data_IF_589860973916
#
_entry.id   IF_589860973916
#
_cell.length_a   1.000
_cell.length_b   1.000
_cell.length_c   1.000
_cell.angle_alpha   90.00
_cell.angle_beta   90.00
_cell.angle_gamma   90.00
#
_symmetry.space_group_name_H-M   'P 1'
#
loop_
_entity.id
_entity.type
_entity.pdbx_description
1 polymer ?
#
# COMPACT_ATOMS: atom_id res chain seq x y z
N UNK A 1 -76.75 -40.81 -3.71
CA UNK A 1 -77.26 -39.60 -2.77
C UNK A 1 -76.50 -39.70 -2.15
N UNK A 2 -76.04 -37.95 -2.09
CA UNK A 2 -75.31 -37.53 -1.31
C UNK A 2 -73.62 -37.98 -1.11
N UNK A 3 -72.49 -37.23 -1.01
CA UNK A 3 -72.26 -36.23 -1.76
C UNK A 3 -70.66 -36.19 -1.52
N UNK A 4 -70.29 -34.99 -2.88
CA UNK A 4 -68.30 -34.70 -3.19
C UNK A 4 -68.06 -34.25 -1.85
N UNK A 5 -66.86 -34.67 -2.05
CA UNK A 5 -66.14 -33.52 -0.59
C UNK A 5 -64.61 -34.12 -1.49
N UNK A 6 -64.15 -33.16 -2.43
CA UNK A 6 -63.10 -32.21 -3.33
C UNK A 6 -61.84 -32.33 -2.15
N UNK A 7 -60.88 -33.34 -2.07
CA UNK A 7 -60.09 -33.22 -1.25
C UNK A 7 -58.43 -34.40 -2.04
N UNK A 8 -58.74 -34.31 -3.83
CA UNK A 8 -57.46 -34.89 -4.33
C UNK A 8 -56.68 -32.91 -4.75
N UNK A 9 -55.64 -33.19 -4.64
CA UNK A 9 -54.77 -31.99 -4.83
C UNK A 9 -54.42 -31.29 -3.71
N UNK A 10 -53.96 -31.10 -2.91
CA UNK A 10 -53.39 -30.66 -1.14
C UNK A 10 -52.39 -31.24 -1.23
N UNK A 11 -52.04 -32.49 -1.45
CA UNK A 11 -50.76 -33.29 -0.42
C UNK A 11 -49.50 -33.58 -1.39
N UNK A 12 -49.34 -32.46 -2.54
CA UNK A 12 -48.05 -32.86 -3.48
C UNK A 12 -47.40 -31.56 -3.95
N UNK A 13 -47.96 -30.23 -2.88
CA UNK A 13 -47.09 -28.80 -3.43
C UNK A 13 -46.88 -28.08 -1.89
N UNK A 14 -46.86 -29.28 -0.69
CA UNK A 14 -46.34 -27.61 0.51
C UNK A 14 -44.77 -29.20 1.18
N UNK A 15 -44.09 -30.04 0.53
CA UNK A 15 -42.71 -30.52 1.03
C UNK A 15 -41.79 -29.98 0.08
N UNK A 16 -41.90 -28.52 -0.42
CA UNK A 16 -40.34 -27.75 -1.20
C UNK A 16 -40.18 -26.43 -0.50
N UNK A 17 -40.95 -26.01 1.04
CA UNK A 17 -40.58 -24.75 1.94
C UNK A 17 -39.89 -24.71 2.43
N UNK A 18 -38.77 -25.16 2.73
CA UNK A 18 -36.96 -25.21 3.66
C UNK A 18 -35.86 -25.72 2.62
N UNK A 19 -35.15 -24.52 3.14
CA UNK A 19 -33.90 -24.44 2.61
C UNK A 19 -33.66 -24.13 1.49
N UNK A 20 -34.07 -23.72 0.61
CA UNK A 20 -33.57 -22.32 -0.44
C UNK A 20 -32.84 -20.77 0.80
N UNK A 21 -31.78 -21.05 1.44
CA UNK A 21 -31.02 -19.95 1.86
C UNK A 21 -30.37 -19.53 -0.01
N UNK A 22 -30.59 -18.40 0.09
CA UNK A 22 -29.86 -17.84 -1.10
C UNK A 22 -28.67 -18.00 -1.37
N UNK A 23 -27.96 -19.55 -1.70
CA UNK A 23 -26.85 -19.06 -2.40
C UNK A 23 -26.53 -18.27 -2.85
N UNK A 24 -25.81 -17.30 -2.07
CA UNK A 24 -24.84 -16.30 -2.93
C UNK A 24 -24.44 -16.96 -3.74
N UNK A 25 -25.12 -16.63 -5.44
CA UNK A 25 -23.97 -16.99 -6.20
C UNK A 25 -22.94 -16.18 -6.32
N UNK A 26 -21.69 -16.88 -5.53
CA UNK A 26 -20.53 -15.87 -5.61
C UNK A 26 -20.23 -15.81 -7.02
N UNK A 27 -20.03 -14.78 -7.47
CA UNK A 27 -19.29 -14.55 -8.64
C UNK A 27 -17.89 -14.82 -8.54
N UNK A 28 -17.67 -16.04 -9.32
CA UNK A 28 -16.24 -16.35 -8.20
C UNK A 28 -15.41 -15.42 -8.69
N UNK A 29 -14.65 -14.70 -7.53
CA UNK A 29 -13.81 -13.49 -7.91
C UNK A 29 -12.52 -14.38 -7.06
N UNK A 30 -11.44 -13.63 -7.56
CA UNK A 30 -10.21 -13.84 -7.56
C UNK A 30 -10.02 -14.37 -5.67
N UNK A 31 -9.46 -15.45 -5.83
CA UNK A 31 -9.25 -16.07 -4.70
C UNK A 31 -7.98 -15.92 -4.22
N UNK A 32 -7.37 -15.37 -2.91
CA UNK A 32 -6.11 -15.27 -2.42
C UNK A 32 -6.11 -16.30 -1.08
N UNK A 33 -4.51 -16.31 -1.02
CA UNK A 33 -3.96 -17.14 -0.43
C UNK A 33 -2.15 -16.32 0.39
N UNK A 34 -1.95 -16.56 1.88
CA UNK A 34 -0.61 -15.97 2.14
C UNK A 34 -0.13 -17.26 2.54
N UNK A 35 1.47 -17.03 2.12
CA UNK A 35 2.30 -18.23 2.42
C UNK A 35 3.52 -17.47 2.14
N UNK A 36 4.54 -17.90 3.62
CA UNK A 36 5.60 -17.10 3.51
C UNK A 36 6.04 -15.73 2.98
N UNK A 37 5.09 -15.03 3.41
CA UNK A 37 5.32 -13.44 2.73
C UNK A 37 5.24 -13.46 1.55
N UNK A 38 4.03 -14.33 0.52
CA UNK A 38 4.05 -14.10 -0.71
C UNK A 38 2.04 -13.95 -0.94
N UNK A 39 2.00 -13.31 -1.67
CA UNK A 39 0.45 -13.03 -1.81
C UNK A 39 0.00 -14.62 -2.96
N UNK A 40 -0.51 -15.57 -2.79
CA UNK A 40 -0.90 -16.34 -3.68
C UNK A 40 -2.55 -16.44 -4.20
N UNK A 41 -2.52 -16.39 -6.03
CA UNK A 41 -3.77 -16.18 -6.32
C UNK A 41 -3.98 -17.12 -7.01
N UNK A 42 -5.08 -17.80 -7.19
CA UNK A 42 -5.56 -18.66 -7.97
C UNK A 42 -6.49 -17.72 -8.65
N UNK A 43 -6.61 -17.86 -10.41
CA UNK A 43 -7.27 -17.44 -11.19
C UNK A 43 -8.53 -17.81 -11.37
N UNK A 44 -9.41 -16.94 -12.10
CA UNK A 44 -10.91 -17.13 -12.15
C UNK A 44 -11.11 -18.51 -12.88
N UNK A 45 -10.14 -19.14 -13.84
CA UNK A 45 -10.22 -20.32 -14.61
C UNK A 45 -9.22 -21.36 -14.07
N UNK A 46 -7.89 -20.79 -12.66
CA UNK A 46 -7.29 -21.75 -12.47
C UNK A 46 -7.73 -23.18 -11.12
N UNK A 47 -7.26 -24.26 -11.64
CA UNK A 47 -7.45 -24.91 -10.15
C UNK A 47 -6.46 -24.75 -9.29
N UNK A 48 -5.29 -23.82 -9.28
CA UNK A 48 -3.98 -24.04 -8.54
C UNK A 48 -3.43 -22.57 -8.14
N UNK A 49 -3.29 -22.37 -7.07
CA UNK A 49 -2.59 -20.84 -6.17
C UNK A 49 -0.58 -20.66 -6.76
N UNK A 50 -0.64 -19.54 -7.45
CA UNK A 50 0.48 -19.09 -7.73
C UNK A 50 1.25 -18.06 -7.10
N UNK A 51 2.19 -18.20 -6.77
CA UNK A 51 2.88 -16.33 -6.42
C UNK A 51 2.73 -15.03 -7.53
N UNK A 52 1.95 -14.14 -6.54
CA UNK A 52 1.68 -13.48 -7.52
C UNK A 52 2.51 -12.62 -7.17
N UNK A 53 3.11 -11.75 -7.99
CA UNK A 53 3.83 -10.14 -7.05
C UNK A 53 3.25 -9.00 -8.52
N UNK A 54 3.22 -8.38 -7.21
CA UNK A 54 2.30 -7.20 -7.69
C UNK A 54 2.77 -6.10 -8.38
N UNK A 55 2.41 -5.72 -9.41
CA UNK A 55 2.72 -4.06 -10.13
C UNK A 55 1.68 -3.47 -10.28
N UNK A 56 1.66 -2.60 -9.61
CA UNK A 56 0.72 -1.32 -9.51
C UNK A 56 0.54 -0.16 -9.72
N UNK A 57 0.07 0.83 -10.40
CA UNK A 57 0.05 1.83 -10.77
C UNK A 57 -1.01 2.90 -10.12
N UNK A 58 -0.59 4.25 -9.56
CA UNK A 58 -1.40 5.02 -9.06
C UNK A 58 -1.20 6.16 -10.02
N UNK A 59 -2.77 6.28 -10.71
CA UNK A 59 -2.76 6.98 -12.29
C UNK A 59 -1.55 6.05 -13.20
N UNK A 60 -1.91 6.99 -14.59
CA UNK A 60 -1.24 6.36 -15.85
C UNK A 60 -0.88 7.33 -16.53
N UNK A 61 0.53 7.64 -15.99
CA UNK A 61 0.84 9.21 -17.05
C UNK A 61 0.88 8.89 -18.52
N UNK A 62 -0.16 9.81 -19.57
CA UNK A 62 -0.32 10.38 -20.51
C UNK A 62 -1.58 9.02 -20.97
N UNK A 63 -2.20 8.78 -20.31
CA UNK A 63 -3.69 8.26 -19.93
C UNK A 63 -4.75 9.23 -19.02
N UNK A 64 -5.84 9.65 -19.68
CA UNK A 64 -6.72 10.15 -18.94
C UNK A 64 -7.76 9.67 -18.49
N UNK A 65 -8.32 9.09 -17.56
CA UNK A 65 -9.58 8.31 -17.12
C UNK A 65 -10.43 9.50 -16.99
N UNK A 66 -11.49 9.25 -17.89
CA UNK A 66 -12.51 9.45 -17.89
C UNK A 66 -14.37 8.82 -17.87
N UNK A 67 -15.19 9.07 -17.43
CA UNK A 67 -16.21 9.09 -16.98
C UNK A 67 -17.61 8.34 -18.38
N UNK A 68 -16.86 9.38 -19.14
CA UNK A 68 -17.69 9.65 -20.40
C UNK A 68 -18.21 8.23 -21.42
N UNK A 69 -19.11 7.99 -21.08
CA UNK A 69 -19.06 6.94 -22.62
C UNK A 69 -18.52 7.41 -23.97
N UNK A 70 -17.56 6.40 -24.61
CA UNK A 70 -17.21 6.14 -25.30
C UNK A 70 -17.91 5.91 -26.72
N UNK A 71 -18.45 7.23 -27.24
CA UNK A 71 -19.79 6.45 -28.18
C UNK A 71 -18.91 6.40 -29.95
N UNK A 72 -17.86 6.86 -29.78
CA UNK A 72 -16.81 7.04 -30.75
C UNK A 72 -15.83 5.12 -31.04
N UNK A 73 -16.47 4.69 -31.80
CA UNK A 73 -15.29 3.30 -31.94
C UNK A 73 -14.10 3.82 -31.98
N UNK A 74 -13.74 4.93 -33.16
CA UNK A 74 -12.27 5.06 -33.24
C UNK A 74 -11.86 5.81 -31.97
N UNK A 75 -12.10 6.83 -31.35
CA UNK A 75 -11.57 7.18 -30.07
C UNK A 75 -11.60 5.90 -29.13
N UNK A 76 -12.56 4.74 -29.13
CA UNK A 76 -12.56 3.84 -28.22
C UNK A 76 -11.58 2.71 -28.57
N UNK A 77 -11.19 2.85 -29.76
CA UNK A 77 -9.85 1.73 -30.16
C UNK A 77 -8.85 2.49 -29.94
N UNK A 78 -8.20 3.91 -29.83
CA UNK A 78 -6.89 4.62 -29.69
C UNK A 78 -6.97 4.64 -28.36
N UNK A 79 -7.84 4.79 -26.97
CA UNK A 79 -8.20 5.06 -25.81
C UNK A 79 -7.94 3.20 -24.87
N UNK A 80 -8.38 2.82 -25.73
CA UNK A 80 -8.07 1.27 -25.80
C UNK A 80 -6.36 0.31 -25.70
N UNK A 81 -5.81 1.05 -26.83
CA UNK A 81 -4.54 0.53 -27.41
C UNK A 81 -3.62 1.59 -26.36
N UNK A 82 -3.96 3.04 -26.15
CA UNK A 82 -2.80 3.87 -25.40
C UNK A 82 -3.24 3.00 -23.68
N UNK A 83 -4.26 2.66 -23.30
CA UNK A 83 -4.43 2.32 -22.24
C UNK A 83 -3.25 0.47 -21.81
N UNK A 84 -3.57 -0.24 -22.83
CA UNK A 84 -2.68 -1.48 -22.90
C UNK A 84 -1.33 -1.16 -23.08
N UNK A 85 -0.80 -0.35 -24.08
CA UNK A 85 0.12 -0.20 -24.23
C UNK A 85 0.93 0.48 -22.95
N UNK A 86 0.50 1.48 -22.26
CA UNK A 86 0.43 2.31 -21.21
C UNK A 86 1.21 1.18 -19.82
N UNK A 87 0.34 0.50 -19.95
CA UNK A 87 -0.04 -0.53 -18.97
C UNK A 87 0.42 -2.26 -18.77
N UNK A 88 0.93 -2.55 -19.97
CA UNK A 88 1.19 -3.72 -20.58
C UNK A 88 2.30 -4.28 -19.61
N UNK A 89 3.48 -3.93 -19.04
CA UNK A 89 3.87 -4.34 -17.61
C UNK A 89 3.22 -4.06 -16.30
N UNK A 90 2.59 -3.85 -16.50
CA UNK A 90 1.42 -3.92 -15.19
C UNK A 90 0.10 -4.66 -14.87
N UNK A 91 0.45 -5.40 -13.81
CA UNK A 91 -1.05 -6.39 -13.28
C UNK A 91 -1.75 -5.46 -12.66
N UNK A 92 -1.59 -4.30 -12.38
CA UNK A 92 -2.90 -3.85 -11.07
C UNK A 92 -3.03 -2.05 -11.27
N UNK A 93 -3.70 -1.47 -11.30
CA UNK A 93 -4.22 -0.22 -11.59
C UNK A 93 -5.06 0.35 -10.67
N UNK A 94 -5.48 1.73 -9.99
CA UNK A 94 -6.13 1.75 -9.26
C UNK A 94 -7.05 2.73 -9.74
N UNK A 95 -8.51 2.24 -9.22
CA UNK A 95 -10.01 2.65 -10.07
C UNK A 95 -10.72 3.19 -9.23
N UNK A 96 -11.20 4.59 -9.81
CA UNK A 96 -12.07 5.00 -8.90
C UNK A 96 -13.56 4.38 -9.73
N UNK A 97 -14.43 4.07 -9.00
CA UNK A 97 -15.72 3.26 -9.43
C UNK A 97 -16.26 4.48 -10.29
N UNK A 98 -16.57 4.19 -11.75
CA UNK A 98 -17.32 4.95 -12.73
C UNK A 98 -16.44 5.24 -13.85
N UNK A 99 -15.23 5.01 -13.25
CA UNK A 99 -14.21 5.47 -14.15
C UNK A 99 -13.82 4.40 -15.48
N UNK A 100 -14.29 3.08 -14.46
CA UNK A 100 -13.66 1.81 -15.80
C UNK A 100 -14.13 1.85 -16.91
N UNK A 101 -13.41 1.12 -17.95
CA UNK A 101 -13.54 0.71 -19.46
C UNK A 101 -13.51 -0.52 -19.17
N UNK A 102 -14.50 -1.38 -20.10
CA UNK A 102 -14.43 -2.55 -20.18
C UNK A 102 -13.10 -2.92 -20.94
N UNK A 103 -12.01 -2.60 -21.36
CA UNK A 103 -10.61 -2.98 -21.65
C UNK A 103 -9.74 -2.60 -21.10
N UNK A 104 -10.11 -2.38 -19.60
CA UNK A 104 -9.06 -2.22 -18.58
C UNK A 104 -9.63 -3.74 -17.63
N UNK A 105 -10.84 -4.34 -18.04
CA UNK A 105 -11.16 -5.15 -17.53
C UNK A 105 -9.76 -6.37 -17.02
N UNK A 106 -8.81 -6.59 -18.00
CA UNK A 106 -7.68 -7.41 -17.65
C UNK A 106 -6.92 -7.01 -16.73
N UNK A 107 -6.66 -5.63 -16.09
CA UNK A 107 -6.04 -5.69 -14.46
C UNK A 107 -7.07 -5.94 -13.45
N UNK A 108 -6.14 -6.20 -12.04
CA UNK A 108 -6.57 -6.00 -10.88
C UNK A 108 -6.75 -4.75 -10.51
N UNK A 109 -8.35 -3.79 -10.36
CA UNK A 109 -8.39 -2.66 -9.60
C UNK A 109 -8.17 -2.63 -8.47
N UNK A 110 -7.48 -1.56 -7.87
CA UNK A 110 -7.37 -1.13 -6.49
C UNK A 110 -8.34 0.03 -6.32
N UNK A 111 -8.89 -0.51 -5.33
CA UNK A 111 -10.03 0.49 -5.05
C UNK A 111 -9.53 1.27 -3.82
N UNK A 112 -9.40 2.43 -3.42
CA UNK A 112 -9.19 3.38 -2.21
C UNK A 112 -10.41 3.79 -2.07
N UNK A 113 -11.50 3.68 -1.21
CA UNK A 113 -12.33 4.18 -0.99
C UNK A 113 -12.26 4.61 0.60
N UNK A 114 -11.75 4.28 1.27
CA UNK A 114 -11.98 4.07 3.07
C UNK A 114 -11.48 5.63 3.11
N UNK A 115 -10.92 6.39 2.89
CA UNK A 115 -10.31 7.99 3.32
C UNK A 115 -11.68 8.73 3.30
N UNK A 116 -12.85 8.55 2.17
CA UNK A 116 -13.50 9.51 1.79
C UNK A 116 -14.56 9.07 2.33
N UNK A 117 -14.70 7.90 2.19
CA UNK A 117 -15.96 7.06 3.13
C UNK A 117 -15.55 7.91 5.04
N UNK A 118 -14.49 7.56 5.51
CA UNK A 118 -14.45 8.17 7.33
C UNK A 118 -14.71 9.35 6.91
N UNK A 119 -13.79 10.31 6.10
CA UNK A 119 -14.13 11.89 6.02
C UNK A 119 -15.38 12.38 6.30
N UNK A 120 -16.02 11.90 5.72
CA UNK A 120 -17.72 12.01 5.45
C UNK A 120 -18.90 11.65 6.51
N UNK A 121 -18.00 10.64 7.55
CA UNK A 121 -18.61 10.15 8.19
C UNK A 121 -18.74 11.69 9.60
N UNK A 122 -17.34 11.69 9.78
CA UNK A 122 -16.85 12.85 11.02
C UNK A 122 -17.33 13.66 10.48
N UNK A 123 -17.28 14.14 9.11
CA UNK A 123 -18.02 15.78 8.72
C UNK A 123 -19.53 15.77 9.15
N UNK A 124 -20.20 14.57 9.75
CA UNK A 124 -21.42 14.60 10.20
C UNK A 124 -21.88 14.93 11.33
N UNK A 125 -20.68 14.61 12.07
CA UNK A 125 -20.54 14.62 13.76
C UNK A 125 -21.03 15.63 14.32
N UNK A 126 -22.17 16.28 14.76
CA UNK A 126 -22.01 17.72 15.34
C UNK A 126 -21.34 17.77 16.61
N UNK A 127 -21.13 19.38 16.76
CA UNK A 127 -20.03 19.68 17.65
C UNK A 127 -18.43 19.08 17.52
N UNK A 128 -17.82 18.17 17.03
CA UNK A 128 -16.87 18.22 16.74
C UNK A 128 -16.16 19.56 16.32
N UNK A 129 -14.97 19.58 16.68
CA UNK A 129 -14.22 20.80 16.44
C UNK A 129 -13.93 21.31 14.95
N UNK A 130 -13.96 22.18 14.52
CA UNK A 130 -13.42 22.52 12.97
C UNK A 130 -12.18 23.78 13.48
N UNK A 131 -11.03 23.52 12.77
CA UNK A 131 -10.21 24.24 12.71
C UNK A 131 -8.79 23.75 12.84
N UNK A 132 -7.58 23.89 13.44
CA UNK A 132 -6.13 23.67 13.50
C UNK A 132 -5.93 22.13 13.97
N UNK A 133 -6.48 22.18 14.90
CA UNK A 133 -6.96 20.82 16.19
C UNK A 133 -8.00 19.73 15.78
N UNK A 134 -8.60 19.73 14.67
CA UNK A 134 -9.67 19.21 13.91
C UNK A 134 -9.33 17.25 14.01
N UNK A 135 -8.12 17.00 13.80
CA UNK A 135 -7.42 16.07 13.48
C UNK A 135 -7.17 15.31 14.32
N UNK A 136 -6.72 16.01 15.88
CA UNK A 136 -6.62 15.45 16.77
C UNK A 136 -8.24 14.64 17.62
N UNK A 137 -9.26 16.00 17.06
CA UNK A 137 -10.56 15.67 18.11
C UNK A 137 -11.01 14.39 17.65
N UNK A 138 -11.15 14.73 16.12
CA UNK A 138 -11.63 13.57 15.21
C UNK A 138 -10.86 12.32 15.36
N UNK A 139 -9.43 11.96 16.29
CA UNK A 139 -8.84 10.75 15.99
C UNK A 139 -9.48 10.88 17.57
N UNK A 140 -9.18 11.11 18.40
CA UNK A 140 -9.87 10.81 20.30
C UNK A 140 -11.50 10.79 20.09
N UNK A 141 -12.53 10.88 18.87
CA UNK A 141 -13.62 10.71 18.92
C UNK A 141 -13.78 9.45 17.84
N UNK A 142 -13.11 8.70 17.15
CA UNK A 142 -13.21 7.86 17.11
C UNK A 142 -12.74 6.49 17.29
N UNK A 143 -11.89 6.77 18.80
CA UNK A 143 -11.22 6.12 19.81
C UNK A 143 -12.48 5.09 20.63
N UNK A 144 -13.31 6.44 20.88
CA UNK A 144 -14.15 5.61 21.57
C UNK A 144 -15.65 5.18 20.76
N UNK A 145 -15.67 5.49 19.68
CA UNK A 145 -16.44 4.93 18.55
C UNK A 145 -16.83 3.66 18.13
N UNK A 146 -15.05 3.67 17.80
CA UNK A 146 -15.11 2.00 16.91
C UNK A 146 -15.78 0.73 16.89
N UNK A 147 -16.43 0.69 18.32
CA UNK A 147 -17.33 -0.61 18.10
C UNK A 147 -18.43 0.05 18.73
N UNK A 148 -18.88 1.06 18.16
CA UNK A 148 -20.64 1.44 18.19
C UNK A 148 -20.82 0.89 17.20
N UNK A 149 -22.44 0.84 17.39
CA UNK A 149 -23.31 0.12 15.92
C UNK A 149 -23.77 1.01 14.96
N UNK A 150 -23.97 2.54 15.34
CA UNK A 150 -23.63 3.47 14.39
C UNK A 150 -22.72 3.55 13.45
N UNK A 151 -21.74 3.45 13.89
CA UNK A 151 -19.71 3.52 12.76
C UNK A 151 -20.03 1.88 12.43
N UNK A 152 -20.14 0.92 12.59
CA UNK A 152 -20.13 -0.43 11.65
C UNK A 152 -21.65 -0.55 10.90
N UNK A 153 -22.85 0.09 10.98
CA UNK A 153 -23.83 0.39 10.27
C UNK A 153 -23.33 1.15 8.91
N UNK A 154 -22.84 2.50 9.35
CA UNK A 154 -22.51 3.18 8.04
C UNK A 154 -21.36 2.39 7.37
N UNK A 155 -20.25 1.96 7.97
CA UNK A 155 -19.29 1.04 7.15
C UNK A 155 -19.92 -0.14 6.15
N UNK A 156 -21.23 -0.66 6.52
CA UNK A 156 -21.70 -1.81 6.37
C UNK A 156 -22.35 -1.31 4.82
N UNK A 157 -22.86 -0.38 5.04
CA UNK A 157 -23.81 0.34 3.78
C UNK A 157 -22.54 0.99 2.94
N UNK A 158 -22.09 1.56 3.46
CA UNK A 158 -20.80 2.29 2.49
C UNK A 158 -19.87 0.82 1.29
N UNK A 159 -20.08 -0.26 2.29
CA UNK A 159 -19.45 -1.20 1.77
C UNK A 159 -20.17 -2.19 0.49
N UNK A 160 -21.36 -2.04 0.83
CA UNK A 160 -22.33 -2.82 0.18
C UNK A 160 -22.13 -2.02 -0.84
N UNK A 161 -22.41 -0.84 -0.93
CA UNK A 161 -22.74 -0.05 -2.31
C UNK A 161 -21.37 -0.38 -2.87
N UNK A 162 -20.70 -0.02 -2.33
CA UNK A 162 -19.06 -0.26 -3.46
C UNK A 162 -19.02 -1.49 -4.00
N UNK A 163 -19.47 -2.93 -3.37
CA UNK A 163 -19.87 -4.26 -3.57
C UNK A 163 -21.21 -4.03 -4.78
N UNK A 164 -21.67 -3.20 -4.73
CA UNK A 164 -22.38 -2.89 -5.92
C UNK A 164 -22.24 -2.20 -7.04
N UNK A 165 -20.82 -1.50 -7.17
CA UNK A 165 -20.79 -0.39 -8.18
C UNK A 165 -19.28 -1.14 -8.45
N UNK A 166 -18.79 -2.56 -8.27
CA UNK A 166 -17.55 -3.11 -9.05
C UNK A 166 -17.13 -2.67 -9.97
N UNK A 167 -15.97 -2.87 -10.60
CA UNK A 167 -15.71 -1.86 -11.55
C UNK A 167 -15.46 -3.42 -12.23
N UNK A 168 -15.59 -4.23 -12.32
CA UNK A 168 -15.00 -5.79 -12.48
C UNK A 168 -14.98 -7.01 -11.55
N UNK A 169 -14.90 -8.10 -11.35
CA UNK A 169 -14.40 -9.74 -10.87
C UNK A 169 -13.36 -9.68 -10.27
N UNK A 170 -12.33 -8.60 -10.81
CA UNK A 170 -10.93 -8.71 -10.59
C UNK A 170 -10.36 -7.79 -9.50
N UNK A 171 -10.42 -7.24 -8.22
CA UNK A 171 -10.03 -5.89 -7.40
C UNK A 171 -9.24 -6.78 -6.22
N UNK A 172 -8.87 -5.03 -5.39
CA UNK A 172 -8.62 -5.46 -4.33
C UNK A 172 -8.84 -4.24 -3.55
N UNK A 173 -8.76 -3.97 -2.28
CA UNK A 173 -8.63 -2.59 -1.89
C UNK A 173 -7.93 -2.44 -1.55
N UNK A 174 -7.74 -1.05 -1.35
CA UNK A 174 -6.29 -0.06 -0.35
C UNK A 174 -7.36 0.39 0.59
N UNK A 175 -6.59 0.27 1.60
CA UNK A 175 -6.90 0.97 2.89
C UNK A 175 -6.70 2.50 2.98
N UNK A 176 -7.06 3.37 3.77
CA UNK A 176 -7.07 5.14 3.64
C UNK A 176 -5.22 4.92 3.31
N UNK A 177 -4.99 6.23 2.44
CA UNK A 177 -3.58 6.23 2.33
C UNK A 177 -3.14 7.35 3.49
N UNK A 178 -1.91 6.53 3.48
CA UNK A 178 -0.75 6.56 4.82
C UNK A 178 -1.11 7.02 6.02
N UNK A 179 -2.09 5.79 6.71
CA UNK A 179 -2.99 5.71 7.84
C UNK A 179 -2.36 5.83 8.93
N UNK A 180 -1.10 5.40 9.17
CA UNK A 180 -0.13 5.85 10.64
C UNK A 180 -0.11 7.58 10.39
N UNK A 181 0.34 8.36 9.69
CA UNK A 181 0.80 9.53 9.34
C UNK A 181 -0.91 10.25 9.58
N UNK A 182 -1.88 9.71 9.54
CA UNK A 182 -3.39 10.65 9.56
C UNK A 182 -3.95 10.42 8.37
N UNK A 183 -3.25 9.89 7.25
CA UNK A 183 -3.57 9.77 5.65
C UNK A 183 -4.02 11.65 5.58
N UNK A 184 -4.79 11.78 4.53
CA UNK A 184 -5.12 13.08 4.09
C UNK A 184 -5.46 14.41 5.31
N UNK A 185 -5.36 14.17 6.77
CA UNK A 185 -5.59 14.63 7.88
C UNK A 185 -3.87 14.92 8.71
N UNK A 186 -3.74 15.61 9.61
CA UNK A 186 -2.59 15.90 10.23
C UNK A 186 -2.45 14.99 11.80
N UNK A 187 -3.44 13.85 11.86
CA UNK A 187 -2.93 13.16 12.86
C UNK A 187 -3.71 11.79 13.13
N UNK A 188 -3.18 10.67 13.37
CA UNK A 188 -2.63 9.35 12.30
C UNK A 188 -4.47 8.48 13.01
N UNK A 189 -5.04 8.06 12.25
CA UNK A 189 -5.93 7.11 12.45
C UNK A 189 -5.72 5.68 12.95
N UNK A 190 -6.11 5.87 14.35
CA UNK A 190 -6.34 4.79 15.29
C UNK A 190 -6.09 3.72 14.76
N UNK A 191 -5.18 2.71 15.12
CA UNK A 191 -5.26 1.90 14.63
C UNK A 191 -6.29 0.19 14.87
N UNK A 192 -7.21 0.70 15.99
CA UNK A 192 -8.62 -0.09 15.85
C UNK A 192 -9.35 0.31 15.26
N UNK A 193 -9.61 1.66 14.06
CA UNK A 193 -10.66 2.09 13.39
C UNK A 193 -9.94 1.16 12.00
N UNK A 194 -8.41 1.30 11.72
CA UNK A 194 -8.24 0.31 10.65
C UNK A 194 -8.41 -1.50 10.58
N UNK A 195 -8.27 -1.97 11.75
CA UNK A 195 -8.75 -3.07 12.02
C UNK A 195 -10.11 -3.57 11.60
N UNK A 196 -11.00 -2.08 12.38
CA UNK A 196 -12.16 -2.39 12.18
C UNK A 196 -12.96 -2.25 10.66
N UNK A 197 -12.43 -0.88 9.70
CA UNK A 197 -12.64 -1.37 8.27
C UNK A 197 -12.35 -1.99 8.12
N UNK A 198 -11.03 -3.27 8.12
CA UNK A 198 -11.00 -4.44 7.64
C UNK A 198 -11.59 -5.35 7.90
N UNK A 199 -12.27 -5.35 9.24
CA UNK A 199 -13.58 -6.17 9.82
C UNK A 199 -14.28 -6.51 9.18
N UNK A 200 -14.89 -5.14 8.96
CA UNK A 200 -16.21 -5.19 8.17
C UNK A 200 -16.41 -5.58 6.46
N UNK A 201 -15.06 -4.96 6.17
CA UNK A 201 -14.87 -5.39 4.48
C UNK A 201 -14.82 -7.16 4.63
N UNK A 202 -14.12 -7.65 5.31
CA UNK A 202 -13.97 -9.17 5.42
C UNK A 202 -15.34 -9.93 5.68
N UNK A 203 -16.14 -9.22 6.38
CA UNK A 203 -17.65 -9.85 6.74
C UNK A 203 -18.31 -9.33 5.61
N UNK A 204 -18.64 -8.90 4.83
CA UNK A 204 -19.23 -8.79 3.22
C UNK A 204 -18.31 -9.27 2.17
N UNK A 205 -17.24 -9.29 2.16
CA UNK A 205 -16.28 -9.52 1.12
C UNK A 205 -15.36 -10.68 1.63
N UNK A 206 -15.48 -11.81 2.26
CA UNK A 206 -14.33 -12.71 3.29
C UNK A 206 -13.50 -12.81 1.69
N UNK A 207 -13.18 -12.65 0.62
CA UNK A 207 -11.77 -12.99 -0.47
C UNK A 207 -11.25 -12.08 -0.56
N UNK A 208 -11.83 -10.78 0.23
CA UNK A 208 -10.73 -9.27 -0.31
C UNK A 208 -9.19 -9.83 0.28
N UNK A 209 -8.65 -8.58 -0.85
CA UNK A 209 -6.93 -8.47 -0.26
C UNK A 209 -7.00 -7.30 0.10
N UNK A 210 -6.10 -7.08 1.36
CA UNK A 210 -6.63 -5.77 1.97
C UNK A 210 -5.37 -5.11 1.74
N UNK A 211 -4.87 -4.22 0.95
CA UNK A 211 -3.63 -3.18 1.13
C UNK A 211 -3.32 -2.37 1.83
N UNK A 212 -2.46 -1.92 2.66
CA UNK A 212 -2.20 -0.97 3.63
C UNK A 212 -1.28 -0.21 3.04
N UNK A 213 -1.61 1.42 3.07
CA UNK A 213 -0.57 2.24 2.96
C UNK A 213 -0.10 2.67 4.29
N UNK A 214 0.99 2.53 4.82
CA UNK A 214 1.23 2.93 6.36
C UNK A 214 1.48 4.07 6.41
N UNK A 215 2.80 4.49 5.66
CA UNK A 215 3.34 5.92 5.85
C UNK A 215 4.01 6.67 4.75
N UNK A 216 4.21 7.84 4.89
CA UNK A 216 4.56 8.81 3.75
C UNK A 216 6.28 8.93 4.01
N UNK A 217 6.79 8.38 5.22
CA UNK A 217 7.89 8.48 5.81
C UNK A 217 8.34 7.62 6.91
N UNK A 218 9.01 7.41 7.82
CA UNK A 218 9.76 6.94 8.54
C UNK A 218 10.01 7.52 9.92
N UNK A 219 10.27 8.77 9.71
CA UNK A 219 11.00 9.73 10.88
C UNK A 219 10.05 9.47 11.99
N UNK A 220 8.85 9.45 11.82
CA UNK A 220 8.19 9.59 13.00
C UNK A 220 6.63 9.90 12.63
N UNK A 221 5.55 9.71 13.84
CA UNK A 221 4.15 9.85 13.98
C UNK A 221 3.42 10.24 15.01
N UNK A 222 1.98 10.71 14.68
CA UNK A 222 1.91 11.14 15.99
C UNK A 222 1.54 9.89 16.97
N UNK A 223 1.09 8.79 15.78
CA UNK A 223 0.74 7.40 16.95
C UNK A 223 2.13 7.15 18.21
N UNK A 224 3.21 7.68 17.37
CA UNK A 224 4.69 7.14 18.08
C UNK A 224 4.29 7.87 19.35
N UNK A 225 4.11 9.69 19.48
CA UNK A 225 3.78 10.15 19.95
C UNK A 225 2.83 9.86 21.23
N UNK A 226 1.79 9.15 20.79
CA UNK A 226 0.77 9.06 21.94
C UNK A 226 1.03 7.78 22.71
N UNK A 227 1.61 6.80 21.76
CA UNK A 227 2.27 5.38 22.82
C UNK A 227 3.27 5.98 23.22
N UNK A 228 3.94 6.84 23.34
CA UNK A 228 5.26 7.55 24.26
C UNK A 228 4.16 8.19 25.74
N UNK A 229 3.75 9.32 25.14
CA UNK A 229 2.82 10.28 26.16
C UNK A 229 1.92 9.07 27.17
N UNK A 230 1.14 7.72 27.11
CA UNK A 230 0.47 6.78 27.63
C UNK A 230 1.80 6.18 28.27
N UNK A 231 2.63 6.35 28.06
CA UNK A 231 3.77 5.45 28.93
C UNK A 231 3.71 6.15 30.65
N UNK A 232 3.54 7.58 30.81
CA UNK A 232 3.17 8.11 32.02
C UNK A 232 2.49 8.66 32.02
N UNK A 233 1.28 8.98 31.17
CA UNK A 233 -0.41 9.38 31.75
C UNK A 233 -1.31 8.24 30.91
N UNK A 234 -2.19 8.29 31.97
CA UNK A 234 -3.50 7.60 32.03
C UNK A 234 -3.89 7.73 30.64
N UNK A 235 -4.05 8.92 30.00
CA UNK A 235 -5.07 8.68 28.89
C UNK A 235 -4.43 10.47 28.63
N UNK A 236 -4.80 10.82 27.40
CA UNK A 236 -4.48 11.69 26.41
C UNK A 236 -5.60 13.11 26.94
N UNK A 237 -5.01 14.04 27.06
CA UNK A 237 -6.22 15.35 27.41
C UNK A 237 -6.96 15.79 26.06
N UNK A 238 -8.36 16.17 26.70
CA UNK A 238 -9.45 16.98 26.10
C UNK A 238 -8.82 17.60 24.64
N UNK A 239 -7.43 18.51 24.79
CA UNK A 239 -7.18 19.10 24.00
C UNK A 239 -5.75 18.86 23.61
N UNK A 240 -4.82 19.01 22.21
CA UNK A 240 -3.74 18.57 22.40
C UNK A 240 -2.76 19.13 23.18
N UNK A 241 -1.82 18.36 24.16
CA UNK A 241 -1.23 18.79 25.07
C UNK A 241 0.39 19.57 24.30
N UNK A 242 -0.14 20.76 23.81
CA UNK A 242 0.78 21.78 23.20
C UNK A 242 2.31 22.15 24.06
N UNK A 243 1.72 21.94 25.65
CA UNK A 243 2.71 22.14 26.44
C UNK A 243 4.00 21.40 26.34
N UNK A 244 3.87 19.76 25.57
CA UNK A 244 4.84 18.82 25.07
C UNK A 244 5.81 18.95 24.50
N UNK A 245 5.44 19.71 23.39
CA UNK A 245 6.49 20.14 22.16
C UNK A 245 6.79 21.70 21.75
N UNK A 246 7.56 21.37 21.30
CA UNK A 246 8.32 22.99 21.04
C UNK A 246 7.37 24.11 20.74
N UNK A 247 7.20 25.33 21.51
CA UNK A 247 6.88 26.14 21.49
C UNK A 247 6.73 27.17 19.57
N UNK A 248 7.38 27.07 19.16
CA UNK A 248 7.46 27.29 17.52
C UNK A 248 6.13 26.63 16.99
N UNK A 249 6.04 25.48 17.12
CA UNK A 249 5.32 24.91 16.27
C UNK A 249 3.21 25.41 16.54
N UNK A 250 3.58 26.14 17.76
CA UNK A 250 1.81 27.56 17.94
C UNK A 250 1.72 28.15 16.91
N UNK A 251 3.42 28.86 16.75
CA UNK A 251 3.03 29.84 15.68
C UNK A 251 3.27 29.25 13.97
N UNK A 252 3.62 27.99 13.98
CA UNK A 252 2.76 27.38 12.75
C UNK A 252 1.37 27.16 12.17
N UNK A 253 1.27 27.43 10.47
CA UNK A 253 0.30 27.36 10.48
C UNK A 253 -0.65 26.09 10.17
N UNK A 254 0.35 24.90 10.43
CA UNK A 254 0.18 23.60 11.82
C UNK A 254 0.90 23.12 12.19
N UNK A 255 0.51 23.18 13.66
CA UNK A 255 1.26 23.28 14.78
C UNK A 255 0.81 21.82 15.33
N UNK A 256 -0.26 20.68 14.80
CA UNK A 256 -0.18 19.33 15.21
C UNK A 256 1.22 18.98 14.61
N UNK A 257 1.89 19.68 13.35
CA UNK A 257 3.11 18.66 12.97
C UNK A 257 4.16 18.44 14.01
N UNK A 258 4.26 19.81 15.31
CA UNK A 258 5.25 19.51 16.59
C UNK A 258 5.03 18.08 17.48
N UNK A 259 3.61 17.41 16.79
CA UNK A 259 3.61 15.90 17.84
C UNK A 259 4.10 15.22 16.96
N UNK A 260 4.62 15.10 15.75
CA UNK A 260 5.63 13.91 15.14
C UNK A 260 6.60 13.82 15.73
N UNK A 261 6.74 12.37 16.24
CA UNK A 261 8.18 12.61 17.22
C UNK A 261 8.35 10.57 16.39
N UNK A 262 9.74 10.41 16.31
CA UNK A 262 10.44 9.28 16.78
C UNK A 262 10.07 8.60 17.99
N UNK A 263 9.97 7.09 17.95
CA UNK A 263 9.85 5.99 19.09
C UNK A 263 10.57 6.75 20.22
N UNK A 264 11.55 7.34 20.07
CA UNK A 264 12.76 7.99 21.44
C UNK A 264 12.08 9.28 21.45
N UNK A 265 11.42 10.06 20.90
CA UNK A 265 11.09 11.15 20.84
C UNK A 265 11.40 11.95 20.75
N UNK A 266 12.68 11.97 19.64
CA UNK A 266 13.17 12.73 18.62
C UNK A 266 11.99 13.39 17.80
N UNK A 267 11.88 15.02 17.66
CA UNK A 267 11.02 15.65 16.70
C UNK A 267 11.34 15.51 15.28
N UNK A 268 10.41 14.96 14.64
CA UNK A 268 10.00 14.70 13.28
C UNK A 268 10.47 16.46 12.08
N UNK A 269 9.91 17.36 13.05
CA UNK A 269 10.02 18.98 12.19
C UNK A 269 10.81 19.56 13.20
N UNK A 270 10.61 20.88 12.33
CA UNK A 270 11.68 21.72 13.60
C UNK A 270 10.89 23.16 13.26
N UNK A 271 10.65 24.19 13.81
CA UNK A 271 10.23 25.42 13.77
C UNK A 271 10.56 26.73 13.73
N UNK A 272 10.89 27.75 12.41
CA UNK A 272 11.07 29.04 12.38
C UNK A 272 10.05 29.74 12.11
N UNK A 273 9.78 30.90 13.01
CA UNK A 273 8.91 31.99 12.42
C UNK A 273 7.69 31.40 11.44
N UNK A 274 7.36 31.05 12.24
CA UNK A 274 5.71 29.91 11.81
C UNK A 274 5.69 29.16 10.84
N UNK A 275 7.29 29.12 9.93
CA UNK A 275 7.28 27.76 8.90
C UNK A 275 7.65 26.47 9.69
N UNK A 276 7.57 25.24 8.90
CA UNK A 276 8.41 24.19 9.38
C UNK A 276 9.43 23.63 8.26
N UNK A 277 10.19 22.68 9.06
CA UNK A 277 11.31 22.23 7.94
C UNK A 277 11.50 20.67 8.94
N UNK A 278 11.55 19.71 8.28
CA UNK A 278 11.52 18.00 8.57
C UNK A 278 13.46 18.49 9.41
N UNK A 279 13.60 17.47 10.32
CA UNK A 279 14.81 17.33 10.89
C UNK A 279 15.40 16.72 10.35
N UNK A 280 16.83 17.29 9.92
CA UNK A 280 17.82 16.12 9.94
C UNK A 280 18.91 15.23 10.89
N UNK A 281 18.52 13.95 9.60
CA UNK A 281 19.68 12.97 10.98
C UNK A 281 20.69 12.69 10.44
N UNK A 282 21.87 12.57 10.63
CA UNK A 282 22.74 11.90 10.57
C UNK A 282 22.73 10.41 10.33
N UNK A 283 23.20 9.91 8.98
CA UNK A 283 21.90 8.83 8.09
C UNK A 283 22.28 7.66 9.14
N UNK A 284 23.46 7.25 10.18
CA UNK A 284 22.82 6.20 10.96
C UNK A 284 21.71 5.96 12.38
N UNK A 285 21.63 7.80 12.60
CA UNK A 285 20.73 8.01 13.36
C UNK A 285 19.29 7.74 12.64
N UNK A 286 19.07 8.13 11.20
CA UNK A 286 18.10 7.57 10.38
C UNK A 286 18.15 6.26 10.13
N UNK A 287 18.81 5.35 9.75
CA UNK A 287 18.19 4.32 9.65
C UNK A 287 18.02 3.57 10.85
N UNK A 288 18.42 3.85 11.93
CA UNK A 288 18.04 3.34 13.40
C UNK A 288 16.61 3.60 13.74
N UNK A 289 16.51 4.96 13.43
CA UNK A 289 14.85 5.63 13.82
C UNK A 289 13.98 5.13 12.66
N UNK A 290 14.34 5.24 11.40
CA UNK A 290 13.72 4.44 10.63
C UNK A 290 13.47 3.31 10.72
N UNK A 291 14.19 2.28 10.93
CA UNK A 291 13.53 0.93 11.09
C UNK A 291 13.10 0.36 12.74
N UNK A 292 13.07 1.25 13.65
CA UNK A 292 12.30 0.87 14.59
C UNK A 292 10.90 1.60 14.89
N UNK A 293 10.61 2.75 14.03
CA UNK A 293 9.50 3.09 13.77
C UNK A 293 8.92 2.77 12.75
N UNK A 294 8.99 2.28 11.66
CA UNK A 294 8.52 1.44 10.92
C UNK A 294 7.97 -0.05 11.69
N UNK A 295 9.13 -0.28 12.23
CA UNK A 295 8.68 -1.74 13.00
C UNK A 295 7.70 -1.60 14.08
N UNK A 296 7.56 -0.66 14.90
CA UNK A 296 6.64 -0.55 15.83
C UNK A 296 5.10 -0.05 15.30
N UNK A 297 5.15 0.70 14.52
CA UNK A 297 3.94 1.04 13.69
C UNK A 297 3.33 -0.27 12.76
N UNK A 298 3.80 -0.92 12.01
CA UNK A 298 3.37 -2.08 11.68
C UNK A 298 2.92 -3.03 12.44
N UNK A 299 3.83 -3.15 13.67
CA UNK A 299 3.26 -4.36 14.91
C UNK A 299 2.14 -3.47 15.07
N UNK A 300 1.44 -2.09 15.09
CA UNK A 300 0.58 -1.58 15.79
C UNK A 300 -0.94 -1.87 15.13
N UNK A 301 -0.30 -1.71 13.77
CA UNK A 301 -1.73 -1.58 12.59
C UNK A 301 -1.76 -3.25 11.66
N UNK A 302 -1.12 -4.32 12.45
CA UNK A 302 -1.09 -5.61 11.68
C UNK A 302 -2.43 -5.86 11.51
N UNK A 303 -3.78 -5.59 11.98
CA UNK A 303 -4.81 -5.91 11.79
C UNK A 303 -5.73 -5.17 10.52
N UNK A 304 -4.98 -4.13 10.12
CA UNK A 304 -5.49 -3.51 8.94
C UNK A 304 -5.78 -4.00 8.09
N UNK A 305 -5.09 -4.87 7.18
CA UNK A 305 -5.21 -5.60 6.52
C UNK A 305 -4.85 -6.88 6.38
N UNK A 306 -4.20 -7.13 5.09
CA UNK A 306 -3.29 -8.32 4.61
C UNK A 306 -1.52 -8.31 3.89
N UNK A 307 -1.84 -7.24 3.09
CA UNK A 307 -0.68 -6.74 2.57
C UNK A 307 -0.37 -5.13 3.18
N UNK A 308 0.88 -4.96 3.41
CA UNK A 308 1.27 -3.61 3.91
C UNK A 308 2.94 -3.01 2.72
N UNK A 309 2.61 -1.85 3.01
CA UNK A 309 3.56 -1.13 2.27
C UNK A 309 3.74 0.28 2.44
N UNK A 310 4.88 1.34 2.29
CA UNK A 310 5.07 2.57 2.45
C UNK A 310 5.25 3.28 1.13
N UNK A 311 5.19 4.91 1.02
CA UNK A 311 5.37 5.46 -0.02
C UNK A 311 6.33 6.46 0.11
N UNK A 312 8.00 6.23 0.67
CA UNK A 312 8.18 7.16 0.83
C UNK A 312 9.66 7.48 0.08
N UNK A 313 8.78 7.80 -1.07
CA UNK A 313 9.98 8.91 -2.03
C UNK A 313 10.83 9.29 -2.02
N UNK A 314 10.70 10.68 -1.32
CA UNK A 314 11.99 11.45 -1.11
C UNK A 314 13.06 10.73 -0.24
N UNK A 315 12.93 9.85 0.91
CA UNK A 315 13.81 9.48 1.71
C UNK A 315 14.78 8.14 0.74
N UNK A 316 13.66 7.38 -0.22
CA UNK A 316 14.45 6.73 -0.96
C UNK A 316 15.66 7.05 -1.94
N UNK A 317 14.92 8.03 -2.52
CA UNK A 317 15.51 8.74 -3.13
C UNK A 317 17.28 9.40 -2.14
N UNK A 318 17.25 10.11 -1.53
CA UNK A 318 18.02 10.35 -1.12
C UNK A 318 18.97 9.24 -0.29
N UNK A 319 18.92 7.93 -0.14
CA UNK A 319 19.59 7.13 0.52
C UNK A 319 18.29 5.40 0.11
N UNK A 320 19.01 5.28 -1.07
CA UNK A 320 18.34 4.20 -1.30
C UNK A 320 18.34 2.59 -0.78
N UNK A 321 19.21 2.52 0.17
CA UNK A 321 19.51 1.51 1.37
C UNK A 321 18.09 1.44 2.58
N UNK A 322 17.66 2.68 2.36
CA UNK A 322 16.15 2.48 3.55
C UNK A 322 15.17 2.40 2.76
N UNK A 323 15.49 1.42 1.38
CA UNK A 323 14.13 0.69 0.82
C UNK A 323 14.02 -0.78 0.88
N UNK A 324 15.66 -1.33 1.56
CA UNK A 324 15.28 -2.52 1.88
C UNK A 324 15.46 -2.56 3.49
N UNK A 325 15.79 -1.46 4.47
CA UNK A 325 15.80 -1.81 5.57
C UNK A 325 14.35 -1.34 6.31
N UNK A 326 13.43 -0.86 5.50
CA UNK A 326 11.88 -0.80 5.29
C UNK A 326 11.87 -1.98 5.05
N UNK A 327 12.02 -2.98 4.12
CA UNK A 327 11.41 -4.69 4.07
C UNK A 327 11.39 -4.88 5.17
N UNK A 328 12.74 -5.09 5.87
CA UNK A 328 13.04 -5.65 7.02
C UNK A 328 12.32 -5.34 8.16
N UNK A 329 11.84 -4.02 8.67
CA UNK A 329 11.27 -3.37 9.92
C UNK A 329 9.68 -3.55 9.46
N UNK A 330 9.28 -3.87 8.12
CA UNK A 330 7.81 -3.89 7.64
C UNK A 330 7.77 -5.86 8.57
N UNK A 331 8.50 -6.37 7.82
CA UNK A 331 8.59 -7.99 8.02
C UNK A 331 8.55 -8.08 9.53
N UNK A 332 9.35 -7.63 10.38
CA UNK A 332 9.04 -7.98 11.72
C UNK A 332 8.35 -7.57 12.59
N UNK A 333 7.75 -6.28 12.24
CA UNK A 333 6.49 -5.71 12.99
C UNK A 333 5.26 -6.71 12.65
N UNK A 334 5.18 -7.14 11.12
CA UNK A 334 4.12 -7.63 10.88
C UNK A 334 3.88 -9.24 10.60
N UNK A 335 5.60 -9.63 10.90
CA UNK A 335 5.72 -11.75 11.13
C UNK A 335 5.91 -12.09 9.90
N UNK A 336 6.31 -13.07 9.67
CA UNK A 336 7.38 -13.34 8.34
C UNK A 336 5.63 -14.14 7.26
N UNK A 337 4.51 -14.15 7.76
CA UNK A 337 3.36 -14.72 6.66
C UNK A 337 3.11 -13.62 6.12
N UNK A 338 3.40 -12.22 6.24
CA UNK A 338 2.36 -10.96 6.16
C UNK A 338 3.12 -10.60 4.20
N UNK A 339 2.50 -10.33 3.12
CA UNK A 339 2.88 -9.71 2.10
C UNK A 339 3.49 -8.71 2.17
N UNK A 340 4.41 -8.26 1.57
CA UNK A 340 5.29 -6.64 1.62
C UNK A 340 5.09 -6.05 0.21
N UNK A 341 4.18 -4.70 -0.36
CA UNK A 341 3.94 -4.14 -1.38
C UNK A 341 4.92 -2.76 -1.11
N UNK A 342 6.15 -2.46 -1.82
CA UNK A 342 6.50 -0.81 -1.74
C UNK A 342 5.77 0.02 -2.83
N UNK A 343 5.63 1.37 -2.56
CA UNK A 343 6.04 2.41 -3.11
C UNK A 343 7.06 3.18 -3.76
N UNK A 344 7.31 3.35 -4.94
CA UNK A 344 8.24 3.61 -5.50
C UNK A 344 7.38 5.01 -6.72
N UNK A 345 8.80 6.03 -6.91
CA UNK A 345 8.21 7.65 -7.50
C UNK A 345 7.95 6.64 -8.79
N UNK A 346 6.80 6.81 -9.50
CA UNK A 346 6.58 6.20 -10.95
C UNK A 346 6.76 7.79 -12.13
N UNK A 347 6.89 9.02 -11.78
CA UNK A 347 6.95 10.06 -13.07
C UNK A 347 7.30 11.05 -12.69
N UNK A 348 8.90 11.22 -11.59
CA UNK A 348 9.48 11.87 -10.90
C UNK A 348 9.07 13.22 -9.91
N UNK A 349 7.75 12.56 -8.98
CA UNK A 349 7.45 14.07 -8.26
C UNK A 349 9.07 14.39 -7.04
N UNK A 350 10.10 13.12 -6.85
CA UNK A 350 11.22 13.76 -5.89
C UNK A 350 12.44 13.66 -6.78
N UNK A 351 12.04 13.60 -8.48
CA UNK A 351 13.52 13.55 -9.23
C UNK A 351 14.02 15.27 -9.21
N UNK A 352 15.02 15.70 -9.14
CA UNK A 352 15.32 16.92 -8.61
C UNK A 352 15.18 17.27 -10.29
N UNK A 353 15.36 18.57 -10.45
CA UNK A 353 15.05 18.80 -11.80
C UNK A 353 16.30 18.84 -12.63
N UNK A 354 17.71 18.84 -12.05
CA UNK A 354 18.74 18.58 -13.12
C UNK A 354 18.91 17.09 -12.84
N UNK A 355 18.55 15.89 -12.67
CA UNK A 355 18.69 14.63 -12.94
C UNK A 355 17.98 14.12 -14.38
N UNK A 356 18.33 13.51 -15.06
CA UNK A 356 17.96 13.13 -16.48
C UNK A 356 17.03 12.00 -15.96
N UNK A 357 15.50 11.72 -16.55
CA UNK A 357 14.71 10.82 -16.52
C UNK A 357 15.29 8.87 -16.34
N UNK A 358 16.46 8.94 -17.30
CA UNK A 358 16.88 7.53 -17.17
C UNK A 358 17.82 7.39 -15.98
N UNK A 359 18.82 8.54 -15.31
CA UNK A 359 19.50 8.54 -14.56
C UNK A 359 18.53 8.10 -13.10
N UNK A 360 17.45 9.08 -13.26
CA UNK A 360 16.24 8.50 -11.94
C UNK A 360 16.17 7.25 -11.81
N UNK A 361 15.70 6.82 -13.12
CA UNK A 361 15.29 5.09 -13.45
C UNK A 361 16.44 4.26 -13.27
N UNK A 362 17.13 4.60 -13.12
CA UNK A 362 18.72 3.63 -12.55
C UNK A 362 18.67 3.89 -10.99
N UNK A 363 18.23 5.04 -10.34
CA UNK A 363 18.29 4.79 -8.66
C UNK A 363 16.69 3.97 -8.10
N UNK A 364 15.87 4.07 -9.29
CA UNK A 364 13.68 4.20 -8.86
C UNK A 364 14.47 2.22 -8.95
N UNK A 365 14.83 1.59 -10.35
CA UNK A 365 15.48 0.25 -10.53
C UNK A 365 16.79 -0.67 -8.58
N UNK A 366 17.03 0.48 -8.59
CA UNK A 366 18.16 -0.21 -7.40
C UNK A 366 17.86 -0.31 -6.11
N UNK A 367 16.73 0.64 -5.81
CA UNK A 367 15.77 0.64 -5.22
C UNK A 367 14.73 -0.57 -4.71
N UNK A 368 14.39 -0.57 -6.02
CA UNK A 368 12.97 -1.77 -6.46
C UNK A 368 13.44 -3.46 -6.15
N UNK A 369 15.04 -3.58 -7.14
CA UNK A 369 15.73 -4.64 -6.45
C UNK A 369 16.12 -4.81 -5.04
N UNK A 370 16.50 -3.65 -4.25
CA UNK A 370 16.90 -3.51 -2.92
C UNK A 370 15.91 -4.20 -1.94
N UNK A 371 14.57 -3.77 -2.28
CA UNK A 371 13.32 -4.20 -1.47
C UNK A 371 12.94 -5.40 -2.24
N UNK A 372 13.02 -5.92 -3.23
CA UNK A 372 12.84 -7.41 -4.03
C UNK A 372 14.38 -8.41 -3.18
N UNK A 373 15.02 -7.86 -2.63
CA UNK A 373 16.57 -8.65 -2.11
C UNK A 373 16.02 -8.70 -0.46
N UNK A 374 15.26 -7.58 -0.07
CA UNK A 374 14.89 -7.94 1.70
C UNK A 374 13.59 -8.84 1.56
N UNK A 375 12.85 -9.01 1.03
CA UNK A 375 11.57 -9.94 0.65
C UNK A 375 10.27 -9.26 0.12
N UNK A 376 10.37 -8.11 -0.68
CA UNK A 376 8.99 -7.87 -1.32
C UNK A 376 8.58 -8.49 -1.97
N UNK A 377 7.30 -8.45 -2.10
CA UNK A 377 6.79 -9.26 -3.41
C UNK A 377 5.79 -8.49 -4.07
N UNK A 378 6.11 -7.87 -3.98
CA UNK A 378 5.42 -6.46 -5.19
C UNK A 378 5.29 -5.26 -4.75
N UNK A 379 5.25 -4.25 -6.00
CA UNK A 379 5.96 -3.03 -6.31
C UNK A 379 4.69 -2.34 -6.54
N UNK A 380 4.71 -1.15 -6.10
CA UNK A 380 3.53 -0.11 -6.61
C UNK A 380 4.29 1.26 -7.45
N UNK A 381 3.66 2.10 -8.00
CA UNK A 381 4.00 3.31 -8.45
C UNK A 381 3.42 4.28 -8.27
N UNK A 382 3.42 5.43 -7.67
CA UNK A 382 2.57 6.81 -7.21
C UNK A 382 3.54 7.88 -8.43
N UNK A 383 1.80 8.29 -9.26
CA UNK A 383 2.08 9.10 -10.11
C UNK A 383 1.48 10.79 -9.69
N UNK A 384 2.45 11.64 -9.90
CA UNK A 384 1.62 13.10 -9.52
C UNK A 384 0.69 13.85 -11.26
N UNK A 385 -0.58 13.91 -10.53
CA UNK A 385 -1.55 14.35 -11.95
C UNK A 385 -1.11 15.34 -12.70
N UNK A 386 0.28 16.15 -11.82
CA UNK A 386 1.05 17.41 -12.77
C UNK A 386 1.78 17.10 -13.22
N UNK A 387 2.98 16.18 -13.94
CA UNK A 387 3.85 15.95 -14.24
C UNK A 387 3.89 15.10 -15.45
N UNK A 388 4.89 15.29 -16.30
CA UNK A 388 4.76 14.62 -17.81
C UNK A 388 5.26 13.21 -17.81
N UNK A 389 4.90 12.59 -18.50
CA UNK A 389 5.51 11.35 -18.84
C UNK A 389 6.35 10.79 -19.01
N UNK A 390 7.29 11.69 -19.01
CA UNK A 390 8.70 11.40 -19.89
C UNK A 390 9.59 10.46 -18.65
N UNK A 391 9.45 10.78 -17.21
CA UNK A 391 10.31 9.43 -16.44
C UNK A 391 9.22 7.89 -16.59
N UNK A 392 7.92 8.54 -16.56
CA UNK A 392 7.19 7.09 -17.05
C UNK A 392 7.37 6.79 -18.09
N UNK A 393 8.04 7.21 -19.11
CA UNK A 393 8.05 6.74 -20.48
C UNK A 393 9.50 6.17 -20.42
N UNK A 394 10.92 6.06 -19.24
CA UNK A 394 11.89 5.92 -18.97
C UNK A 394 11.45 4.93 -18.18
N UNK A 395 10.45 4.65 -17.27
CA UNK A 395 10.09 3.73 -16.16
C UNK A 395 9.65 1.70 -17.19
N UNK A 396 9.24 2.27 -18.23
CA UNK A 396 8.34 1.00 -19.22
C UNK A 396 9.46 0.59 -18.82
N UNK A 397 10.67 0.46 -19.74
CA UNK A 397 11.63 -0.67 -20.19
C UNK A 397 12.19 -1.28 -18.99
N UNK A 398 12.54 -0.26 -18.02
CA UNK A 398 13.06 -1.08 -16.78
C UNK A 398 11.75 -2.45 -16.08
N UNK A 399 10.31 -1.88 -15.99
CA UNK A 399 9.67 -2.83 -15.83
C UNK A 399 8.97 -4.04 -16.78
N UNK A 400 9.56 -3.84 -18.07
CA UNK A 400 9.68 -5.14 -19.09
C UNK A 400 10.79 -5.78 -18.62
N UNK A 401 11.56 -5.46 -18.20
CA UNK A 401 13.35 -6.11 -17.84
C UNK A 401 12.69 -7.04 -16.63
N UNK A 402 12.39 -6.03 -15.24
CA UNK A 402 11.53 -7.26 -14.01
C UNK A 402 10.54 -7.65 -14.65
N UNK A 403 9.77 -7.79 -15.39
CA UNK A 403 8.40 -8.97 -15.86
C UNK A 403 9.41 -10.09 -16.41
N UNK A 404 10.42 -9.66 -16.82
CA UNK A 404 11.32 -11.14 -17.64
C UNK A 404 12.42 -11.79 -16.53
N UNK A 405 12.26 -11.14 -15.29
CA UNK A 405 13.37 -11.72 -14.44
C UNK A 405 12.49 -12.27 -13.01
N UNK A 406 11.17 -12.01 -13.05
CA UNK A 406 9.86 -12.34 -11.94
C UNK A 406 9.82 -14.09 -11.91
N UNK A 407 10.12 -14.88 -13.17
CA UNK A 407 10.55 -16.19 -13.06
C UNK A 407 11.55 -16.61 -11.77
N UNK A 408 12.72 -15.85 -11.85
CA UNK A 408 13.67 -15.81 -11.06
C UNK A 408 13.43 -15.24 -9.21
N UNK A 409 12.41 -14.07 -9.45
CA UNK A 409 12.14 -13.60 -8.39
C UNK A 409 11.22 -14.53 -7.33
N UNK A 410 10.47 -15.26 -8.00
CA UNK A 410 9.37 -15.80 -7.34
C UNK A 410 10.30 -16.96 -7.15
N UNK A 411 11.09 -17.78 -7.28
CA UNK A 411 12.34 -19.16 -6.75
C UNK A 411 12.45 -18.88 -5.53
N UNK A 412 12.64 -20.10 -5.31
CA UNK A 412 12.98 -20.29 -3.37
C UNK A 412 14.61 -19.51 -3.01
N UNK A 413 14.26 -18.47 -1.99
CA UNK A 413 15.47 -18.17 -1.59
C UNK A 413 16.14 -18.80 -0.75
N UNK A 414 17.46 -19.42 -1.22
CA UNK A 414 18.39 -19.96 -0.37
C UNK A 414 19.32 -19.18 0.96
N UNK A 415 19.98 -17.75 0.40
CA UNK A 415 20.92 -17.22 0.80
C UNK A 415 20.11 -15.77 0.70
N UNK A 416 20.45 -14.88 2.05
CA UNK A 416 20.46 -13.17 1.58
C UNK A 416 21.36 -13.02 2.43
N UNK A 417 22.11 -12.21 1.85
CA UNK A 417 23.72 -11.39 2.08
C UNK A 417 23.06 -10.09 2.06
N UNK A 418 23.56 -9.21 3.49
CA UNK A 418 23.52 -7.76 3.72
C UNK A 418 24.66 -7.22 4.18
N UNK A 419 25.33 -6.22 3.48
CA UNK A 419 26.27 -5.85 4.36
C UNK A 419 26.36 -4.33 3.78
N UNK A 420 26.02 -3.19 4.34
CA UNK A 420 25.99 -2.16 4.06
C UNK A 420 24.98 -1.50 2.85
N UNK A 421 25.57 -1.27 1.60
CA UNK A 421 25.43 -0.75 0.61
C UNK A 421 25.27 -1.96 -0.30
N UNK A 422 26.13 -3.71 0.56
CA UNK A 422 26.12 -4.01 -0.96
C UNK A 422 24.60 -5.61 -0.52
N UNK A 423 23.80 -5.38 -1.61
CA UNK A 423 22.75 -6.61 -1.45
C UNK A 423 23.11 -7.69 -2.39
N UNK A 424 22.93 -8.75 -1.90
CA UNK A 424 22.65 -9.95 -2.52
C UNK A 424 21.44 -11.03 -1.83
N UNK A 425 21.13 -11.70 -3.03
CA UNK A 425 20.23 -13.16 -2.77
C UNK A 425 20.68 -14.04 -3.54
N UNK A 426 20.67 -15.13 -3.26
CA UNK A 426 20.64 -16.21 -4.33
C UNK A 426 19.32 -17.05 -4.02
N UNK A 427 19.09 -17.15 -4.93
CA UNK A 427 17.90 -17.69 -5.75
C UNK A 427 17.93 -19.37 -6.07
N UNK A 428 16.87 -20.23 -6.14
CA UNK A 428 17.32 -21.70 -6.56
C UNK A 428 15.61 -22.34 -7.09
N UNK A 429 15.77 -22.93 -8.00
CA UNK A 429 14.83 -23.89 -8.70
C UNK A 429 15.76 -25.43 -9.64
N UNK A 430 15.32 -26.33 -8.61
CA UNK A 430 15.29 -27.78 -8.87
C UNK A 430 17.16 -27.57 -8.54
N UNK A 431 17.91 -27.57 -10.37
CA UNK A 431 19.37 -27.61 -10.00
C UNK A 431 20.10 -26.13 -10.46
N UNK A 432 19.28 -25.12 -10.66
CA UNK A 432 19.67 -23.93 -11.35
C UNK A 432 19.53 -22.99 -10.67
N UNK A 433 20.69 -22.20 -10.26
CA UNK A 433 21.08 -21.24 -9.08
C UNK A 433 21.24 -19.70 -9.59
N UNK A 434 20.29 -19.03 -9.26
CA UNK A 434 20.84 -17.32 -9.40
C UNK A 434 20.99 -16.08 -8.50
N UNK A 435 22.02 -15.12 -9.28
CA UNK A 435 21.84 -14.20 -7.63
C UNK A 435 21.50 -13.04 -8.65
N UNK A 436 20.46 -12.45 -7.54
CA UNK A 436 20.17 -10.88 -7.30
C UNK A 436 21.20 -9.94 -6.29
N UNK A 437 21.42 -9.45 -7.14
CA UNK A 437 22.67 -8.47 -6.44
C UNK A 437 22.22 -6.35 -6.89
N UNK A 438 22.17 -6.21 -6.10
CA UNK A 438 21.90 -4.32 -5.97
C UNK A 438 23.07 -4.15 -5.07
N UNK A 439 23.91 -2.83 -5.33
CA UNK A 439 24.49 -1.88 -4.94
C UNK A 439 23.94 -0.48 -4.70
N UNK A 440 23.34 -0.20 -3.33
CA UNK A 440 23.21 1.33 -3.05
C UNK A 440 23.77 2.49 -2.82
N UNK A 441 25.41 2.48 -2.95
CA UNK A 441 25.91 3.26 -2.79
C UNK A 441 25.85 4.18 -4.28
N UNK A 442 25.58 5.70 -3.91
CA UNK A 442 25.87 6.70 -5.32
C UNK A 442 26.99 6.87 -5.54
N UNK A 443 27.75 6.32 -4.74
CA UNK A 443 29.21 6.79 -5.66
C UNK A 443 30.14 5.83 -5.55
N UNK A 444 30.30 4.40 -4.63
CA UNK A 444 31.36 3.51 -4.62
C UNK A 444 31.05 2.37 -5.32
N UNK A 445 32.19 1.65 -6.28
CA UNK A 445 32.02 0.89 -6.52
C UNK A 445 31.92 -0.46 -5.40
N UNK A 446 31.48 -1.56 -5.07
CA UNK A 446 31.73 -2.58 -3.85
C UNK A 446 32.09 -3.79 -5.20
N UNK A 447 32.96 -4.53 -3.91
CA UNK A 447 33.07 -5.79 -4.45
C UNK A 447 32.67 -6.98 -4.19
N UNK A 448 32.10 -7.85 -5.47
CA UNK A 448 30.79 -8.77 -5.56
C UNK A 448 31.76 -10.08 -5.44
N UNK A 449 32.07 -10.57 -4.57
CA UNK A 449 32.90 -11.67 -3.88
C UNK A 449 32.07 -12.83 -4.01
N UNK A 450 31.63 -13.33 -5.09
CA UNK A 450 30.62 -14.37 -4.93
C UNK A 450 31.44 -15.66 -6.02
N UNK A 451 31.29 -16.63 -5.24
CA UNK A 451 31.91 -17.93 -6.57
C UNK A 451 30.68 -18.52 -7.22
N UNK A 452 31.49 -18.58 -8.43
CA UNK A 452 30.94 -19.00 -9.68
C UNK A 452 30.42 -17.51 -10.34
N UNK A 453 30.32 -16.57 -10.53
CA UNK A 453 30.23 -15.74 -11.45
C UNK A 453 31.43 -14.78 -11.82
N UNK A 454 31.50 -14.16 -13.18
CA UNK A 454 32.76 -13.14 -13.30
C UNK A 454 32.34 -11.77 -12.92
N UNK A 455 31.57 -11.46 -12.79
CA UNK A 455 31.35 -10.13 -12.15
C UNK A 455 32.05 -9.59 -11.12
N UNK A 456 33.64 -9.26 -10.89
CA UNK A 456 33.88 -8.95 -9.72
C UNK A 456 33.39 -7.69 -8.79
N UNK A 457 33.14 -6.50 -9.57
CA UNK A 457 32.44 -5.38 -8.77
C UNK A 457 31.21 -4.72 -9.26
N UNK A 458 30.27 -4.81 -8.67
CA UNK A 458 28.90 -3.39 -8.64
C UNK A 458 29.04 -2.25 -8.62
N UNK A 459 29.35 -1.59 -9.60
CA UNK A 459 28.74 0.14 -9.90
C UNK A 459 27.85 0.86 -9.10
N UNK A 460 28.25 1.82 -9.07
CA UNK A 460 27.18 2.71 -8.15
C UNK A 460 25.47 2.56 -8.58
N UNK A 461 24.65 2.23 -7.41
CA UNK A 461 23.29 1.33 -8.11
C UNK A 461 22.87 0.57 -9.14
N UNK A 462 24.17 -0.32 -9.51
CA UNK A 462 24.15 -1.40 -10.39
C UNK A 462 23.21 -2.26 -9.73
N UNK A 463 22.72 -2.65 -10.18
CA UNK A 463 21.26 -4.36 -10.08
C UNK A 463 22.28 -5.33 -10.97
N UNK A 464 22.31 -6.61 -10.30
CA UNK A 464 22.90 -7.23 -11.05
C UNK A 464 22.06 -8.71 -10.69
N UNK A 465 21.87 -9.43 -12.17
CA UNK A 465 21.09 -10.68 -11.99
C UNK A 465 21.89 -11.70 -13.28
N UNK A 466 22.20 -12.73 -12.46
CA UNK A 466 22.77 -14.19 -13.63
C UNK A 466 22.67 -15.22 -12.91
N UNK A 467 22.91 -16.08 -13.61
CA UNK A 467 22.88 -18.13 -13.37
C UNK A 467 24.19 -17.90 -12.57
N UNK A 468 24.25 -19.13 -11.74
CA UNK A 468 25.49 -19.35 -10.85
C UNK A 468 25.99 -20.61 -11.40
#
# INVERSE_FOLDING_TARGET
MKTMNYRIIAALFFVLGACSVPTKQSSAGLEWKYDDGWVLQKGLSGDRFEKFFAIGTWHVPGYTFTDSVESDELQYQKNASLFRERTAPINMVFMTPGLQKDYMSEKNHILNPFSPILHKYLDQIPGLPDGKDKDYHRSQYMKKLVDSPEFEEYLDVEIQKILETLPNDQYIYSHIDEIALGGVSKWAVPPSVGAKINERVKHYDPNALVFVDLLGHCKGSTYLFEEKYLQTHDSLPKDPPYESIDPGALGSEIPLLGFYHAHNGLPVYQFDKGKYSYTEYELDTLKSVWYENTRLIASGYKGSGDVFGINAFRDYFAYPVLSGITVDALREGLGPNTPIWIYFDGNGYAKPSNVPPEKYIEIVKCQIYTSIIHGATGILFWNDWSKTAEVFDALLPMLGELNNNLPIVKMKTMEKNVDNNLHVMIKKDGKKKYIIAANTSKTDNLPLNISGIRKEMLSPLEVYISEL
#
